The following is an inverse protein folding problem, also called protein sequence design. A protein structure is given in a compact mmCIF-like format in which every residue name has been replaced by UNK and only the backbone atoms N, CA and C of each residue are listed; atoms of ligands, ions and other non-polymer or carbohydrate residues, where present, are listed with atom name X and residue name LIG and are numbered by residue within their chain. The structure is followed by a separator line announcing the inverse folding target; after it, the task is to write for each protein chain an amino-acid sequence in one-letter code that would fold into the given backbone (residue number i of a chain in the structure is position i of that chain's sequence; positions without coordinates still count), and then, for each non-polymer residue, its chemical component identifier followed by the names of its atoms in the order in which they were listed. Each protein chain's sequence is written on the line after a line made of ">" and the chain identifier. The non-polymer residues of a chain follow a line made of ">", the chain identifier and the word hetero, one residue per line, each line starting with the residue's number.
data_IF_290065921012
#
_entry.id   IF_290065921012
#
_cell.length_a   1.000
_cell.length_b   1.000
_cell.length_c   1.000
_cell.angle_alpha   90.00
_cell.angle_beta   90.00
_cell.angle_gamma   90.00
#
_symmetry.space_group_name_H-M   'P 1'
#
loop_
_entity.id
_entity.type
_entity.pdbx_description
1 polymer ?
#
# COMPACT_ATOMS: atom_id res chain seq x y z
N UNK A 1 -39.65 -30.25 -13.56
CA UNK A 1 -38.51 -29.39 -12.31
C UNK A 1 -38.60 -28.46 -11.79
N UNK A 2 -38.64 -27.71 -10.95
CA UNK A 2 -39.02 -26.27 -11.05
C UNK A 2 -37.72 -25.14 -10.86
N UNK A 3 -37.60 -24.28 -11.21
CA UNK A 3 -36.35 -23.77 -11.90
C UNK A 3 -36.08 -22.80 -10.52
N UNK A 4 -36.77 -23.67 -9.43
CA UNK A 4 -36.60 -22.71 -7.96
C UNK A 4 -35.88 -23.11 -6.61
N UNK A 5 -34.71 -23.95 -7.23
CA UNK A 5 -33.83 -24.12 -5.90
C UNK A 5 -32.46 -23.84 -6.75
N UNK A 6 -32.37 -23.22 -7.75
CA UNK A 6 -31.48 -22.30 -8.09
C UNK A 6 -31.18 -20.94 -7.77
N UNK A 7 -32.13 -20.06 -7.53
CA UNK A 7 -32.44 -19.21 -7.15
C UNK A 7 -32.29 -18.75 -5.58
N UNK A 8 -32.24 -20.14 -4.74
CA UNK A 8 -31.95 -19.93 -3.39
C UNK A 8 -30.33 -20.23 -2.80
N UNK A 9 -29.64 -20.27 -4.03
CA UNK A 9 -28.02 -20.42 -4.18
C UNK A 9 -27.67 -19.01 -4.19
N UNK A 10 -28.35 -17.81 -4.45
CA UNK A 10 -27.84 -16.76 -4.44
C UNK A 10 -27.80 -15.92 -3.58
N UNK A 11 -29.00 -15.89 -2.56
CA UNK A 11 -29.60 -15.41 -1.58
C UNK A 11 -28.50 -15.36 -0.01
N UNK A 12 -26.70 -15.34 -0.09
CA UNK A 12 -26.11 -14.79 1.02
C UNK A 12 -26.87 -13.77 1.76
N UNK A 13 -26.55 -13.39 3.34
CA UNK A 13 -27.16 -12.46 3.61
C UNK A 13 -26.25 -11.00 3.40
N UNK A 14 -27.46 -9.89 3.22
CA UNK A 14 -26.54 -8.52 2.52
C UNK A 14 -25.64 -7.95 3.66
N UNK A 15 -24.77 -7.39 3.08
CA UNK A 15 -23.96 -6.44 4.51
C UNK A 15 -24.11 -6.34 5.36
N UNK A 16 -25.23 -5.42 5.06
CA UNK A 16 -26.19 -4.24 5.87
C UNK A 16 -26.91 -5.08 6.70
N UNK A 17 -27.55 -6.14 7.02
CA UNK A 17 -28.11 -7.38 7.89
C UNK A 17 -27.14 -7.77 8.81
N UNK A 18 -25.94 -8.08 7.87
CA UNK A 18 -24.28 -8.29 9.57
C UNK A 18 -23.72 -7.09 10.16
N UNK A 19 -24.48 -5.92 9.68
CA UNK A 19 -23.74 -5.02 11.06
C UNK A 19 -24.90 -4.71 12.09
N UNK A 20 -23.66 -5.02 13.34
CA UNK A 20 -24.40 -4.63 14.40
C UNK A 20 -23.61 -2.95 14.64
N UNK A 21 -22.89 -2.32 13.81
CA UNK A 21 -22.87 -0.97 14.27
C UNK A 21 -23.59 0.01 13.75
N UNK A 22 -24.48 0.72 14.29
CA UNK A 22 -25.49 1.94 14.18
C UNK A 22 -24.89 2.83 12.84
N UNK A 23 -23.41 3.07 13.45
CA UNK A 23 -22.87 4.27 12.53
C UNK A 23 -22.52 3.72 11.20
N UNK A 24 -22.15 2.82 10.86
CA UNK A 24 -21.94 2.26 9.85
C UNK A 24 -23.12 2.12 8.37
N UNK A 25 -24.38 2.26 9.25
CA UNK A 25 -25.65 2.18 8.17
C UNK A 25 -25.61 3.34 6.80
N UNK A 26 -24.60 4.23 7.58
CA UNK A 26 -24.41 5.66 6.66
C UNK A 26 -23.81 5.17 5.84
N UNK A 27 -22.58 4.28 5.90
CA UNK A 27 -22.07 3.64 4.44
C UNK A 27 -22.94 3.09 2.99
N UNK A 28 -24.29 2.85 3.72
CA UNK A 28 -25.23 2.05 2.63
C UNK A 28 -26.38 2.95 1.75
N UNK A 29 -25.97 4.14 2.14
CA UNK A 29 -26.93 5.20 1.50
C UNK A 29 -25.98 5.46 -0.17
N UNK A 30 -26.63 5.80 -1.03
CA UNK A 30 -26.44 6.22 -2.58
C UNK A 30 -26.50 7.35 -2.95
N UNK A 31 -26.44 8.49 -1.47
CA UNK A 31 -26.54 9.62 -1.93
C UNK A 31 -24.69 9.97 -1.38
N UNK A 32 -24.38 10.19 -2.59
CA UNK A 32 -22.72 10.71 -2.61
C UNK A 32 -22.42 11.77 -1.71
N UNK A 33 -23.23 12.69 -1.15
CA UNK A 33 -22.69 13.66 -0.06
C UNK A 33 -23.31 13.17 1.24
N UNK A 34 -23.69 12.13 1.58
CA UNK A 34 -23.62 11.57 2.58
C UNK A 34 -22.58 10.37 2.99
N UNK A 35 -22.65 9.83 1.99
CA UNK A 35 -21.27 8.92 2.25
C UNK A 35 -19.86 9.68 2.54
N UNK A 36 -19.42 10.78 1.55
CA UNK A 36 -18.39 11.31 1.95
C UNK A 36 -18.73 11.45 3.44
N UNK A 37 -19.52 12.24 4.19
CA UNK A 37 -19.73 12.91 5.24
C UNK A 37 -19.43 11.96 6.17
N UNK A 38 -20.13 10.94 5.96
CA UNK A 38 -20.05 9.61 7.39
C UNK A 38 -18.70 8.93 6.94
N UNK A 39 -17.83 8.80 5.93
CA UNK A 39 -16.50 8.35 5.82
C UNK A 39 -15.99 9.41 6.48
N UNK A 40 -15.20 10.90 6.52
CA UNK A 40 -14.44 11.80 7.13
C UNK A 40 -14.88 11.59 9.06
N UNK A 41 -16.45 11.43 9.41
CA UNK A 41 -16.85 11.35 10.50
C UNK A 41 -16.44 10.06 11.06
N UNK A 42 -16.60 9.10 9.74
CA UNK A 42 -15.74 7.81 10.95
C UNK A 42 -14.17 7.40 10.70
N UNK A 43 -13.71 8.23 10.09
CA UNK A 43 -12.18 8.05 9.97
C UNK A 43 -11.63 9.20 11.22
N UNK A 44 -12.59 10.63 11.33
CA UNK A 44 -11.95 11.12 12.45
C UNK A 44 -12.64 10.28 14.01
N UNK A 45 -13.34 9.65 13.90
CA UNK A 45 -13.39 8.70 14.93
C UNK A 45 -12.39 7.64 15.32
N UNK A 46 -11.92 6.77 14.19
CA UNK A 46 -11.20 6.09 14.09
C UNK A 46 -9.96 6.22 14.59
N UNK A 47 -9.50 7.78 14.22
CA UNK A 47 -8.34 8.17 14.71
C UNK A 47 -8.19 8.58 16.46
N UNK A 48 -8.98 8.37 17.11
CA UNK A 48 -9.38 8.85 18.28
C UNK A 48 -9.53 7.24 19.14
N UNK A 49 -10.37 6.70 18.18
CA UNK A 49 -11.02 5.10 19.12
C UNK A 49 -10.79 3.92 18.80
N UNK A 50 -9.63 3.34 19.31
CA UNK A 50 -9.15 2.10 19.23
C UNK A 50 -9.90 0.99 19.21
N UNK A 51 -10.78 0.69 20.18
CA UNK A 51 -11.62 0.26 20.65
C UNK A 51 -12.83 0.00 18.52
N UNK A 52 -12.99 1.26 18.23
CA UNK A 52 -13.79 1.43 17.02
C UNK A 52 -13.26 1.09 16.09
N UNK A 53 -11.26 0.92 15.83
CA UNK A 53 -10.92 0.59 15.03
C UNK A 53 -11.20 -1.26 14.87
N UNK A 54 -11.44 -1.99 16.46
CA UNK A 54 -11.15 -3.04 16.03
C UNK A 54 -12.90 -3.71 15.52
N UNK A 55 -13.71 -2.79 16.09
CA UNK A 55 -15.14 -3.11 15.60
C UNK A 55 -15.32 -2.97 13.85
N UNK A 56 -14.44 -1.91 13.43
CA UNK A 56 -14.13 -1.78 12.13
C UNK A 56 -13.90 -3.44 11.47
N UNK A 57 -12.39 -3.47 12.01
CA UNK A 57 -11.80 -5.16 11.74
C UNK A 57 -12.48 -6.00 11.63
N UNK A 58 -13.92 -5.96 12.89
CA UNK A 58 -14.38 -7.57 13.25
C UNK A 58 -15.80 -7.52 11.85
N UNK A 59 -15.69 -5.89 11.46
CA UNK A 59 -16.79 -5.92 10.70
C UNK A 59 -16.65 -6.65 9.34
N UNK A 60 -15.49 -6.27 8.96
CA UNK A 60 -14.55 -6.37 7.36
C UNK A 60 -14.47 -7.96 7.75
N UNK A 61 -13.79 -8.69 8.95
CA UNK A 61 -13.78 -10.07 8.92
C UNK A 61 -15.15 -10.73 8.67
N UNK A 62 -16.13 -9.98 9.15
CA UNK A 62 -17.49 -10.33 9.25
C UNK A 62 -17.70 -10.44 7.57
N UNK A 63 -17.64 -9.69 7.14
CA UNK A 63 -17.84 -9.81 5.56
C UNK A 63 -17.26 -10.57 4.29
N UNK A 64 -15.99 -10.35 4.73
CA UNK A 64 -15.14 -11.64 4.08
C UNK A 64 -15.71 -13.42 4.17
N UNK A 65 -16.13 -13.22 5.81
CA UNK A 65 -16.54 -14.63 6.21
C UNK A 65 -17.70 -14.53 5.28
N UNK A 66 -18.42 -14.26 5.09
CA UNK A 66 -19.60 -14.13 4.60
C UNK A 66 -20.29 -14.05 2.98
N UNK A 67 -18.74 -13.47 2.14
CA UNK A 67 -19.21 -13.24 1.18
C UNK A 67 -19.36 -11.74 0.31
N UNK A 68 -19.29 -11.20 1.52
CA UNK A 68 -20.03 -9.85 0.85
C UNK A 68 -18.88 -8.79 0.36
N UNK A 69 -17.51 -9.29 0.52
CA UNK A 69 -16.26 -8.47 0.27
C UNK A 69 -15.91 -7.29 -1.04
N UNK A 70 -17.07 -7.70 -2.25
CA UNK A 70 -17.43 -6.90 -3.43
C UNK A 70 -18.46 -5.95 -2.44
N UNK A 71 -19.14 -5.55 -1.46
CA UNK A 71 -20.06 -3.84 -1.18
C UNK A 71 -19.22 -3.11 -1.10
N UNK A 72 -19.85 -2.28 -1.65
CA UNK A 72 -19.25 -0.95 -1.85
C UNK A 72 -19.22 -0.41 -0.29
N UNK A 73 -19.90 -0.53 0.49
CA UNK A 73 -19.29 -0.44 2.24
C UNK A 73 -18.52 -1.21 2.93
N UNK A 74 -18.32 -2.44 2.50
CA UNK A 74 -16.57 -2.90 3.21
C UNK A 74 -15.57 -2.26 2.39
N UNK A 75 -15.59 -1.89 0.89
CA UNK A 75 -14.68 -1.02 0.58
C UNK A 75 -14.33 0.37 1.18
N UNK A 76 -15.38 1.04 1.68
CA UNK A 76 -15.47 1.83 2.71
C UNK A 76 -15.16 1.36 3.91
N UNK A 77 -15.00 0.63 4.20
CA UNK A 77 -14.54 0.15 6.06
C UNK A 77 -13.04 0.52 5.75
N UNK A 78 -12.69 -0.75 4.38
CA UNK A 78 -11.19 -0.81 4.39
C UNK A 78 -10.18 0.58 4.06
N UNK A 79 -10.79 1.99 3.21
CA UNK A 79 -10.26 3.28 3.17
C UNK A 79 -10.44 3.61 4.24
N UNK A 80 -11.40 3.38 5.75
CA UNK A 80 -11.42 4.08 6.70
C UNK A 80 -10.43 3.75 7.58
N UNK A 81 -10.03 2.53 7.76
CA UNK A 81 -9.15 1.58 8.55
C UNK A 81 -7.85 2.26 7.85
N UNK A 82 -7.45 2.73 6.49
CA UNK A 82 -6.23 2.88 5.87
C UNK A 82 -5.85 4.53 6.13
N UNK A 83 -7.04 5.14 6.08
CA UNK A 83 -6.74 6.28 6.61
C UNK A 83 -6.56 6.94 8.19
N UNK A 84 -7.03 5.54 8.70
CA UNK A 84 -6.59 5.91 10.22
C UNK A 84 -5.19 5.37 10.38
N UNK A 85 -4.76 4.49 9.41
CA UNK A 85 -3.27 3.61 9.71
C UNK A 85 -3.55 2.63 10.55
N UNK A 86 -4.84 2.12 10.77
CA UNK A 86 -4.69 1.22 11.82
C UNK A 86 -4.51 -0.42 11.49
N UNK A 87 -3.15 -0.61 12.72
CA UNK A 87 -2.23 -1.24 12.27
C UNK A 87 -3.34 -2.49 13.42
N UNK A 88 -4.21 -2.53 14.03
CA UNK A 88 -5.13 -3.78 14.27
C UNK A 88 -5.47 -4.55 13.02
N UNK A 89 -6.17 -3.67 11.79
CA UNK A 89 -6.81 -4.12 10.65
C UNK A 89 -5.46 -4.98 9.90
N UNK A 90 -4.04 -4.93 10.04
CA UNK A 90 -3.34 -5.36 9.49
C UNK A 90 -3.61 -6.91 9.01
N UNK A 91 -3.46 -7.99 9.58
CA UNK A 91 -3.79 -9.19 9.52
C UNK A 91 -5.27 -8.98 8.41
N UNK A 92 -6.45 -8.57 8.77
CA UNK A 92 -7.36 -8.65 8.05
C UNK A 92 -7.36 -8.08 6.92
N UNK A 93 -6.33 -6.89 6.80
CA UNK A 93 -6.33 -6.52 5.45
C UNK A 93 -5.54 -7.36 4.17
N UNK A 94 -4.54 -8.30 5.11
CA UNK A 94 -3.74 -9.24 4.31
C UNK A 94 -4.13 -10.07 3.83
N UNK A 95 -5.05 -10.95 4.67
CA UNK A 95 -6.16 -11.65 4.35
C UNK A 95 -7.24 -11.16 3.16
N UNK A 96 -7.50 -10.33 2.80
CA UNK A 96 -8.35 -9.51 2.15
C UNK A 96 -7.19 -9.62 0.87
N UNK A 97 -6.33 -8.92 0.87
CA UNK A 97 -5.46 -9.01 -0.07
C UNK A 97 -5.08 -10.46 -0.70
N UNK A 98 -5.13 -11.49 -0.08
CA UNK A 98 -5.36 -12.64 -0.82
C UNK A 98 -6.37 -13.71 -1.02
N UNK A 99 -7.34 -13.08 -1.27
CA UNK A 99 -8.96 -13.29 -2.00
C UNK A 99 -8.58 -12.67 -3.66
N UNK A 100 -8.24 -13.63 -4.36
CA UNK A 100 -7.94 -12.85 -5.74
C UNK A 100 -9.59 -13.31 -6.94
N UNK A 101 -10.35 -13.91 -6.10
CA UNK A 101 -11.81 -14.10 -6.50
C UNK A 101 -12.93 -12.63 -6.01
N UNK A 102 -12.29 -11.96 -5.56
CA UNK A 102 -12.45 -10.28 -4.75
C UNK A 102 -11.64 -9.52 -5.39
N UNK A 103 -11.90 -9.09 -6.76
CA UNK A 103 -10.96 -7.68 -7.05
C UNK A 103 -11.06 -7.01 -6.49
N UNK A 104 -12.25 -6.01 -6.13
CA UNK A 104 -12.23 -5.08 -5.60
C UNK A 104 -11.31 -4.73 -4.12
N UNK A 105 -12.13 -6.08 -3.23
CA UNK A 105 -11.38 -6.00 -2.01
C UNK A 105 -9.67 -6.13 -1.99
N UNK A 106 -9.16 -7.33 -2.86
CA UNK A 106 -8.07 -7.57 -3.02
C UNK A 106 -7.15 -6.40 -3.05
N UNK A 107 -7.40 -5.79 -4.05
CA UNK A 107 -7.01 -4.20 -4.51
C UNK A 107 -7.37 -2.96 -3.31
N UNK A 108 -8.48 -2.86 -2.90
CA UNK A 108 -8.66 -1.59 -1.55
C UNK A 108 -7.58 -2.05 -0.71
N UNK A 109 -7.55 -3.75 -0.53
CA UNK A 109 -7.17 -3.89 0.81
C UNK A 109 -5.00 -3.82 0.61
N UNK A 110 -4.76 -3.86 -0.56
CA UNK A 110 -3.61 -3.57 -0.90
C UNK A 110 -2.93 -1.93 -1.10
N UNK A 111 -3.55 -1.60 -1.25
CA UNK A 111 -3.60 0.39 -1.25
C UNK A 111 -3.61 0.36 -0.10
N UNK A 112 -4.34 -0.26 0.88
CA UNK A 112 -5.06 0.28 2.65
C UNK A 112 -3.99 -0.13 3.47
N UNK A 113 -2.74 -1.23 2.80
CA UNK A 113 -1.67 -1.57 3.28
C UNK A 113 -0.58 -0.30 2.98
N UNK A 114 -0.34 -0.52 1.98
CA UNK A 114 0.65 0.66 1.51
C UNK A 114 0.45 2.13 2.68
N UNK A 115 -0.89 2.34 2.52
CA UNK A 115 -1.46 3.91 3.36
C UNK A 115 -1.42 3.40 4.64
N UNK A 116 -1.35 2.30 5.28
CA UNK A 116 -1.07 2.34 6.86
C UNK A 116 0.70 2.73 7.21
N UNK A 117 1.88 1.77 5.94
CA UNK A 117 2.82 2.23 6.13
C UNK A 117 4.04 1.26 6.50
N UNK A 118 4.75 1.28 7.17
CA UNK A 118 5.81 0.46 8.04
C UNK A 118 5.23 -0.54 8.71
N UNK A 119 4.63 -0.77 9.41
CA UNK A 119 3.83 -1.97 10.02
C UNK A 119 3.14 -2.71 9.44
N UNK A 120 2.86 -2.36 8.17
CA UNK A 120 1.72 -3.16 7.15
C UNK A 120 2.58 -4.12 6.00
N UNK A 121 3.79 -3.29 5.47
CA UNK A 121 5.24 -4.05 4.85
C UNK A 121 6.02 -4.53 5.53
N UNK A 122 5.71 -4.72 6.88
CA UNK A 122 7.06 -5.10 7.88
C UNK A 122 6.46 -6.97 7.51
N UNK A 123 5.03 -7.01 8.44
CA UNK A 123 3.78 -7.88 8.17
C UNK A 123 3.77 -8.70 6.69
N UNK A 124 3.67 -7.86 5.53
CA UNK A 124 3.95 -8.53 4.21
C UNK A 124 5.20 -8.97 3.90
N UNK A 125 6.65 -8.23 4.26
CA UNK A 125 7.86 -9.14 4.00
C UNK A 125 8.08 -10.58 4.86
N UNK A 126 7.21 -10.51 5.89
CA UNK A 126 7.57 -11.97 6.87
C UNK A 126 6.65 -12.87 6.67
N UNK A 127 5.34 -12.32 6.26
CA UNK A 127 4.67 -13.47 5.56
C UNK A 127 5.06 -14.03 4.01
N UNK A 128 5.92 -13.24 3.04
CA UNK A 128 6.29 -13.68 2.21
C UNK A 128 7.43 -14.28 2.35
N UNK A 129 8.37 -14.15 3.54
CA UNK A 129 9.35 -15.53 4.29
C UNK A 129 8.56 -17.07 4.54
N UNK A 130 7.43 -16.99 5.06
CA UNK A 130 6.77 -18.16 5.47
C UNK A 130 6.35 -19.19 3.79
N UNK A 131 7.03 -18.31 2.62
CA UNK A 131 6.78 -18.88 1.72
C UNK A 131 5.15 -19.54 0.94
N UNK A 132 4.42 -18.30 1.11
CA UNK A 132 3.09 -18.82 0.09
C UNK A 132 3.22 -18.66 -1.31
N UNK A 133 1.68 -19.17 -1.19
CA UNK A 133 1.37 -19.68 -3.01
C UNK A 133 2.01 -18.41 -4.03
N UNK A 134 2.21 -19.01 -4.97
CA UNK A 134 2.47 -18.14 -6.36
C UNK A 134 2.26 -17.29 -6.33
N UNK A 135 0.90 -16.85 -7.05
CA UNK A 135 0.63 -15.56 -6.87
C UNK A 135 0.15 -14.65 -5.72
N UNK A 136 0.21 -15.05 -4.56
CA UNK A 136 0.42 -14.00 -3.30
C UNK A 136 1.82 -13.21 -3.39
N UNK A 137 3.03 -14.37 -4.04
CA UNK A 137 4.50 -13.91 -3.87
C UNK A 137 4.12 -12.74 -4.43
N UNK A 138 3.57 -13.24 -5.98
CA UNK A 138 3.99 -12.12 -7.46
C UNK A 138 3.11 -10.88 -6.93
N UNK A 139 2.13 -10.80 -6.04
CA UNK A 139 0.87 -9.82 -5.77
C UNK A 139 1.59 -8.96 -4.81
N UNK A 140 2.55 -9.54 -3.76
CA UNK A 140 3.32 -9.00 -2.78
C UNK A 140 4.26 -7.92 -3.29
N UNK A 141 5.23 -9.08 -4.48
CA UNK A 141 6.40 -8.06 -4.78
C UNK A 141 5.63 -6.98 -5.59
N UNK A 142 4.88 -7.06 -6.38
CA UNK A 142 4.01 -5.65 -7.03
C UNK A 142 3.79 -4.67 -6.01
N UNK A 143 2.96 -4.98 -5.01
CA UNK A 143 2.85 -4.13 -4.06
C UNK A 143 4.11 -3.25 -3.22
N UNK A 144 5.11 -4.32 -2.50
CA UNK A 144 6.50 -3.56 -2.64
C UNK A 144 7.25 -2.95 -3.56
N UNK A 145 7.13 -3.05 -4.90
CA UNK A 145 7.66 -2.13 -6.08
C UNK A 145 6.71 -0.77 -5.22
N UNK A 146 5.55 -0.60 -5.37
CA UNK A 146 4.76 0.73 -5.39
C UNK A 146 5.03 1.02 -3.70
N UNK A 147 6.07 0.97 -2.85
CA UNK A 147 5.72 1.28 -1.72
C UNK A 147 6.74 2.74 -1.66
N UNK A 148 7.52 3.32 -2.92
CA UNK A 148 7.75 4.27 -2.80
C UNK A 148 7.00 5.76 -2.71
N UNK A 149 5.58 5.42 -2.48
CA UNK A 149 4.68 6.79 -1.72
C UNK A 149 5.38 6.77 -0.14
N UNK A 150 6.05 5.79 0.67
CA UNK A 150 6.42 6.22 1.87
C UNK A 150 7.25 6.83 1.87
N UNK A 151 7.34 8.44 2.87
CA UNK A 151 8.14 9.18 2.91
C UNK A 151 9.69 8.54 3.52
N UNK A 152 9.52 7.53 3.96
CA UNK A 152 10.82 6.71 5.14
C UNK A 152 11.63 6.30 4.44
N UNK A 153 12.38 7.25 4.05
CA UNK A 153 13.70 7.37 3.12
C UNK A 153 14.25 5.54 3.03
N UNK A 154 14.63 5.55 4.85
CA UNK A 154 15.15 4.28 5.65
C UNK A 154 14.69 3.41 5.05
N UNK A 155 13.34 3.14 5.52
CA UNK A 155 12.70 1.91 5.26
C UNK A 155 12.25 1.28 3.70
N UNK A 156 12.64 2.07 2.69
CA UNK A 156 13.40 1.97 1.08
C UNK A 156 14.18 1.15 1.11
N UNK A 157 15.03 1.60 2.10
CA UNK A 157 16.48 0.59 1.76
C UNK A 157 16.30 -0.94 2.20
N UNK A 158 15.36 -0.94 3.62
CA UNK A 158 15.11 -2.15 4.05
C UNK A 158 14.37 -3.15 3.09
N UNK A 159 13.22 -2.78 2.43
CA UNK A 159 12.18 -3.36 1.34
C UNK A 159 13.41 -3.77 0.21
N UNK A 160 14.64 -2.50 0.16
CA UNK A 160 15.15 -2.91 -1.52
C UNK A 160 16.42 -4.01 -1.14
N UNK A 161 17.08 -3.92 0.49
CA UNK A 161 17.77 -5.25 0.75
C UNK A 161 17.04 -7.07 0.52
N UNK A 162 15.35 -6.19 1.47
CA UNK A 162 14.37 -8.04 0.82
C UNK A 162 14.11 -7.97 0.04
N UNK A 163 14.19 -7.63 -1.27
CA UNK A 163 13.85 -8.06 -2.51
C UNK A 163 15.42 -8.23 -3.27
N UNK A 164 16.27 -7.88 -3.02
CA UNK A 164 17.71 -8.31 -3.29
C UNK A 164 17.73 -9.73 -2.78
N UNK A 165 17.27 -10.43 -1.38
CA UNK A 165 17.53 -11.40 -0.97
C UNK A 165 16.58 -12.51 -1.48
N UNK A 166 15.20 -11.78 -1.55
CA UNK A 166 14.23 -12.78 -2.53
C UNK A 166 14.76 -13.02 -4.01
N UNK A 167 15.02 -12.10 -4.27
CA UNK A 167 15.78 -11.94 -6.36
C UNK A 167 16.74 -13.74 -6.07
N UNK A 168 17.15 -13.61 -5.67
CA UNK A 168 18.32 -14.27 -4.86
C UNK A 168 17.96 -16.17 -4.69
N UNK A 169 16.48 -16.03 -3.52
CA UNK A 169 15.93 -16.87 -3.95
C UNK A 169 15.08 -17.61 -4.74
N UNK A 170 14.17 -16.79 -5.47
CA UNK A 170 13.69 -16.89 -7.02
C UNK A 170 14.09 -17.42 -7.71
N UNK A 171 15.81 -17.37 -7.63
CA UNK A 171 16.07 -17.65 -9.12
C UNK A 171 16.43 -18.92 -9.20
N UNK A 172 17.11 -19.64 -7.73
CA UNK A 172 16.90 -21.23 -7.54
C UNK A 172 15.49 -21.47 -7.62
N UNK A 173 14.09 -21.39 -8.12
CA UNK A 173 12.99 -22.15 -8.29
C UNK A 173 12.78 -21.99 -10.14
N UNK A 174 12.00 -22.39 -10.73
CA UNK A 174 11.25 -23.21 -11.88
C UNK A 174 11.37 -21.44 -12.56
N UNK A 175 11.57 -21.66 -13.92
CA UNK A 175 11.53 -19.95 -14.25
C UNK A 175 10.12 -19.71 -14.77
N UNK A 176 9.01 -21.44 -14.69
CA UNK A 176 7.43 -20.72 -15.23
C UNK A 176 7.04 -20.33 -14.14
N UNK A 177 7.38 -19.79 -13.27
CA UNK A 177 6.80 -18.98 -12.19
C UNK A 177 6.87 -17.32 -12.03
N UNK A 178 7.36 -16.74 -12.76
CA UNK A 178 7.56 -15.42 -13.07
C UNK A 178 7.87 -14.75 -11.71
N UNK A 179 7.62 -14.91 -10.40
CA UNK A 179 7.67 -14.25 -9.26
C UNK A 179 9.41 -13.98 -9.26
N UNK A 180 10.13 -14.06 -9.98
CA UNK A 180 11.31 -13.70 -10.07
C UNK A 180 11.43 -12.33 -10.76
N UNK A 181 10.11 -12.39 -12.33
CA UNK A 181 10.20 -11.29 -13.01
C UNK A 181 9.62 -10.37 -11.95
N UNK A 182 8.84 -10.17 -11.48
CA UNK A 182 7.80 -9.36 -10.51
C UNK A 182 8.79 -8.82 -9.11
N UNK A 183 9.68 -9.57 -8.79
CA UNK A 183 10.18 -8.98 -7.83
C UNK A 183 11.86 -8.41 -8.05
N UNK A 184 11.76 -8.36 -9.85
CA UNK A 184 13.11 -7.64 -10.13
C UNK A 184 12.50 -6.78 -10.50
N UNK A 185 11.49 -6.57 -11.35
CA UNK A 185 10.66 -5.18 -11.56
C UNK A 185 9.88 -4.05 -10.04
N UNK A 186 9.72 -5.58 -8.53
CA UNK A 186 9.73 -4.24 -7.64
C UNK A 186 10.96 -3.56 -7.10
N UNK A 187 11.92 -4.34 -7.36
CA UNK A 187 13.57 -3.56 -7.27
C UNK A 187 13.61 -2.67 -7.67
N UNK A 188 13.21 -2.53 -9.42
CA UNK A 188 13.57 -1.72 -10.43
C UNK A 188 12.80 -0.07 -10.16
N UNK A 189 11.40 -0.18 -9.82
CA UNK A 189 10.75 0.53 -9.40
C UNK A 189 11.31 1.38 -8.44
N UNK A 190 11.78 0.69 -7.47
CA UNK A 190 12.11 1.78 -6.31
C UNK A 190 13.51 2.11 -6.45
N UNK A 191 13.96 2.08 -7.42
CA UNK A 191 15.52 2.85 -7.68
C UNK A 191 16.79 1.71 -7.17
N UNK A 192 16.43 0.27 -7.31
CA UNK A 192 18.09 -0.14 -6.27
C UNK A 192 19.02 -0.50 -7.50
N UNK A 193 19.69 0.89 -7.22
CA UNK A 193 20.35 1.13 -8.53
C UNK A 193 22.17 0.20 -8.87
N UNK A 194 22.21 -0.37 -7.18
CA UNK A 194 23.13 -1.20 -7.15
C UNK A 194 22.90 -2.67 -7.38
N UNK A 195 21.95 -3.14 -7.84
CA UNK A 195 21.49 -4.48 -8.13
C UNK A 195 21.66 -4.36 -10.08
N UNK A 196 21.91 -3.80 -10.70
CA UNK A 196 21.85 -3.51 -12.19
C UNK A 196 22.48 -3.94 -13.03
N UNK A 197 24.13 -4.47 -12.09
CA UNK A 197 24.76 -5.21 -12.66
C UNK A 197 24.60 -6.59 -12.65
N UNK A 198 23.93 -7.16 -11.27
CA UNK A 198 23.84 -8.60 -10.88
C UNK A 198 21.82 -8.82 -11.63
N UNK A 199 21.30 -7.78 -12.33
CA UNK A 199 20.36 -8.00 -13.10
C UNK A 199 20.45 -8.31 -14.58
N UNK A 200 21.71 -7.50 -15.08
CA UNK A 200 21.89 -7.96 -16.07
C UNK A 200 22.40 -9.63 -16.39
N UNK A 201 23.44 -9.49 -15.52
CA UNK A 201 23.86 -11.13 -15.24
C UNK A 201 22.77 -12.03 -15.37
N UNK A 202 21.73 -12.14 -14.29
CA UNK A 202 20.15 -13.19 -14.14
C UNK A 202 19.79 -13.30 -15.82
N UNK A 203 19.83 -11.96 -16.76
CA UNK A 203 19.37 -12.01 -17.69
C UNK A 203 19.85 -12.47 -18.53
N UNK A 204 21.28 -12.69 -19.05
CA UNK A 204 22.32 -12.86 -19.88
C UNK A 204 22.51 -14.79 -19.41
N UNK A 205 22.40 -15.20 -18.23
CA UNK A 205 22.82 -16.49 -17.72
C UNK A 205 21.83 -17.31 -17.44
N UNK A 206 20.28 -16.44 -17.22
CA UNK A 206 19.56 -17.12 -16.50
C UNK A 206 18.46 -17.51 -17.81
N UNK A 207 18.38 -16.61 -18.95
CA UNK A 207 17.26 -16.18 -19.41
C UNK A 207 17.74 -16.12 -21.16
N UNK A 208 19.44 -16.10 -21.48
CA UNK A 208 20.09 -15.97 -22.63
C UNK A 208 19.78 -14.47 -23.43
N UNK A 209 19.58 -13.48 -22.60
CA UNK A 209 18.99 -12.43 -23.09
C UNK A 209 17.63 -12.45 -23.88
N UNK A 210 16.49 -13.30 -23.48
CA UNK A 210 15.38 -13.04 -24.14
C UNK A 210 14.10 -12.52 -23.52
N UNK A 211 13.82 -12.49 -22.05
CA UNK A 211 13.49 -12.12 -21.46
C UNK A 211 12.72 -10.84 -21.18
N UNK A 212 12.17 -10.62 -21.81
CA UNK A 212 11.27 -8.90 -22.14
C UNK A 212 10.99 -8.09 -21.08
N UNK A 213 10.31 -8.96 -19.52
CA UNK A 213 10.21 -8.67 -18.68
C UNK A 213 11.02 -7.60 -18.07
N UNK A 214 12.18 -9.26 -17.57
CA UNK A 214 13.23 -8.46 -16.60
C UNK A 214 14.23 -7.49 -17.74
N UNK A 215 14.48 -7.43 -19.61
CA UNK A 215 14.94 -6.37 -19.82
C UNK A 215 14.31 -5.15 -19.71
N UNK A 216 12.85 -4.90 -19.49
CA UNK A 216 12.04 -3.96 -19.58
C UNK A 216 12.58 -2.87 -18.37
N UNK A 217 12.18 -3.97 -17.27
CA UNK A 217 13.05 -3.87 -15.67
C UNK A 217 14.36 -2.77 -15.65
N UNK A 218 15.34 -3.86 -16.48
CA UNK A 218 16.65 -3.08 -16.25
C UNK A 218 17.03 -2.01 -17.24
N UNK A 219 15.77 -1.26 -18.23
CA UNK A 219 16.16 -0.13 -18.72
C UNK A 219 15.26 0.47 -17.59
N UNK A 220 13.90 0.60 -17.43
CA UNK A 220 13.56 0.93 -16.17
C UNK A 220 14.45 1.68 -15.41
N UNK A 221 15.25 0.84 -14.67
CA UNK A 221 16.25 0.69 -13.00
C UNK A 221 17.18 2.24 -14.01
N UNK A 222 17.88 1.56 -15.12
CA UNK A 222 18.84 2.45 -15.43
C UNK A 222 18.59 4.22 -16.44
N UNK A 223 17.38 3.72 -16.45
CA UNK A 223 17.06 5.46 -16.72
C UNK A 223 16.27 5.87 -15.50
N UNK A 224 16.02 5.21 -14.23
CA UNK A 224 15.17 6.26 -13.28
C UNK A 224 15.77 5.77 -12.15
N UNK A 225 17.14 6.07 -11.83
CA UNK A 225 18.46 5.47 -10.87
C UNK A 225 18.06 5.66 -9.14
N UNK A 226 17.07 6.70 -9.03
CA UNK A 226 16.50 7.01 -7.67
C UNK A 226 15.25 6.74 -7.60
N UNK A 227 14.59 5.58 -8.34
CA UNK A 227 13.33 4.98 -8.32
C UNK A 227 12.35 6.17 -9.34
N UNK A 228 11.06 5.11 -9.43
CA UNK A 228 10.03 5.93 -10.33
C UNK A 228 9.00 6.98 -9.24
N UNK A 229 8.64 7.99 -9.27
CA UNK A 229 7.65 8.47 -8.64
C UNK A 229 6.03 7.83 -8.34
N UNK A 230 6.32 7.30 -7.21
CA UNK A 230 4.73 6.28 -7.59
C UNK A 230 3.69 7.51 -7.94
N UNK A 231 3.13 7.39 -9.18
CA UNK A 231 1.57 7.62 -9.45
C UNK A 231 1.18 6.52 -9.81
N UNK A 232 -0.13 6.55 -8.58
CA UNK A 232 -1.14 5.32 -8.64
C UNK A 232 -1.42 5.97 -9.96
N UNK A 233 -1.87 5.30 -11.02
CA UNK A 233 -3.15 4.80 -12.05
C UNK A 233 -3.97 4.76 -11.11
N UNK A 234 -4.93 5.60 -10.99
CA UNK A 234 -6.48 5.77 -10.20
C UNK A 234 -6.61 4.31 -10.55
N UNK A 235 -6.55 3.33 -9.55
CA UNK A 235 -6.85 2.09 -9.52
C UNK A 235 -8.92 2.48 -9.92
N UNK A 236 -9.50 1.11 -10.46
CA UNK A 236 -10.75 1.57 -10.34
C UNK A 236 -11.66 1.77 -9.30
N UNK A 237 -11.19 1.11 -8.16
CA UNK A 237 -11.43 2.09 -6.80
C UNK A 237 -11.39 3.39 -6.77
N UNK A 238 -9.90 3.91 -6.67
CA UNK A 238 -9.79 5.11 -6.69
C UNK A 238 -10.22 6.19 -7.68
N UNK A 239 -10.76 5.76 -9.15
CA UNK A 239 -11.15 6.30 -9.73
C UNK A 239 -12.61 6.39 -9.39
N UNK A 240 -13.76 5.69 -8.73
CA UNK A 240 -14.87 5.55 -8.55
C UNK A 240 -15.04 6.23 -7.09
N UNK A 241 -14.01 6.42 -6.58
CA UNK A 241 -13.89 6.63 -4.90
C UNK A 241 -13.15 7.53 -4.76
N UNK A 242 -11.61 8.26 -5.19
CA UNK A 242 -10.69 8.59 -5.03
C UNK A 242 -10.92 10.18 -4.56
N UNK A 243 -12.53 10.89 -5.58
CA UNK A 243 -12.91 12.17 -5.25
C UNK A 243 -13.59 12.52 -3.72
N UNK A 244 -13.24 11.33 -3.12
CA UNK A 244 -14.10 11.52 -1.30
C UNK A 244 -12.34 12.26 -1.00
N UNK A 245 -11.40 11.91 -1.25
CA UNK A 245 -9.87 12.44 -0.62
C UNK A 245 -9.52 13.86 -1.63
N UNK A 246 -10.13 14.09 -2.89
CA UNK A 246 -9.91 15.30 -3.56
C UNK A 246 -9.57 17.06 -2.78
N UNK A 247 -9.48 17.15 -1.83
CA UNK A 247 -9.54 18.35 -1.36
C UNK A 247 -8.10 18.18 -0.18
N UNK A 248 -8.03 17.02 0.32
CA UNK A 248 -7.03 16.79 1.58
C UNK A 248 -5.87 16.36 0.90
N UNK A 249 -5.84 15.38 -0.61
CA UNK A 249 -4.51 15.20 -1.28
C UNK A 249 -4.03 16.32 -1.62
N UNK A 250 -4.57 17.24 -2.39
CA UNK A 250 -3.78 18.20 -2.91
C UNK A 250 -2.95 19.38 -1.64
N UNK A 251 -3.79 19.50 -0.49
CA UNK A 251 -3.72 20.67 0.39
C UNK A 251 -2.20 19.67 1.54
N UNK A 252 -2.52 18.61 1.19
CA UNK A 252 -0.74 17.22 1.74
C UNK A 252 -0.16 17.58 1.19
N UNK A 253 -0.33 17.44 -0.06
CA UNK A 253 0.80 18.22 -0.99
C UNK A 253 1.78 19.27 -1.23
N UNK A 254 0.60 20.74 -0.61
CA UNK A 254 0.92 21.68 -0.69
C UNK A 254 1.46 22.09 0.56
N UNK A 255 0.99 21.79 1.72
CA UNK A 255 1.50 22.45 3.15
C UNK A 255 2.50 21.36 3.82
N UNK A 256 3.71 21.17 2.96
CA UNK A 256 4.46 21.02 3.61
C UNK A 256 5.84 21.57 4.19
N UNK A 257 5.85 21.92 5.40
CA UNK A 257 6.94 22.67 5.96
C UNK A 257 8.25 22.44 5.34
N UNK A 258 8.73 22.80 4.59
CA UNK A 258 10.41 23.12 4.29
C UNK A 258 11.18 22.42 5.52
N UNK A 259 11.31 21.15 6.10
CA UNK A 259 12.15 21.29 6.57
C UNK A 259 13.59 21.36 5.91
N UNK A 260 13.96 22.16 6.48
CA UNK A 260 15.58 23.01 6.21
C UNK A 260 16.21 22.38 7.01
N UNK A 261 16.83 20.74 6.02
CA UNK A 261 18.13 20.29 6.50
C UNK A 261 19.25 20.93 5.30
N UNK A 262 20.09 22.10 6.63
CA UNK A 262 21.01 22.11 5.61
C UNK A 262 21.93 22.66 7.22
N UNK A 263 22.83 21.62 7.51
CA UNK A 263 23.63 21.63 8.87
C UNK A 263 25.27 22.50 8.10
N UNK A 264 25.27 23.42 9.30
CA UNK A 264 26.25 23.78 9.99
C UNK A 264 27.42 24.51 9.06
N UNK A 265 27.83 25.92 9.39
CA UNK A 265 29.65 25.85 9.55
C UNK A 265 30.26 26.74 7.78
N UNK A 266 30.09 27.69 7.46
CA UNK A 266 31.30 28.98 7.97
C UNK A 266 31.76 30.19 8.24
N UNK A 267 32.82 29.99 8.69
CA UNK A 267 33.28 31.08 9.42
C UNK A 267 33.77 32.06 8.03
N UNK A 268 33.73 33.33 8.30
CA UNK A 268 34.74 34.19 7.33
C UNK A 268 34.69 35.16 8.46
N UNK A 269 35.45 36.64 9.08
CA UNK A 269 36.18 37.25 9.81
C UNK A 269 36.45 38.88 9.02
N UNK A 270 36.04 39.52 10.18
CA UNK A 270 36.44 40.74 10.25
C UNK A 270 35.38 41.64 10.93
N UNK A 271 35.81 42.61 11.89
CA UNK A 271 36.91 43.14 12.38
C UNK A 271 36.74 44.10 13.23
N UNK A 272 36.64 44.24 14.71
CA UNK A 272 36.81 45.46 15.60
C UNK A 272 35.56 46.68 15.94
N UNK A 273 35.89 46.81 17.55
CA UNK A 273 35.72 47.64 18.15
C UNK A 273 34.96 47.95 19.16
N UNK A 274 35.23 47.74 20.21
CA UNK A 274 35.92 48.39 21.21
C UNK A 274 34.73 48.81 21.85
N UNK A 275 34.89 49.20 23.79
CA UNK A 275 34.47 50.07 24.49
C UNK A 275 33.24 49.94 24.82
N UNK A 276 32.64 49.53 25.94
CA UNK A 276 32.85 49.38 27.41
C UNK A 276 31.94 49.75 28.46
N UNK A 277 31.75 50.03 29.78
CA UNK A 277 30.63 49.90 30.75
C UNK A 277 29.37 49.18 31.26
N UNK A 278 29.67 47.88 31.72
CA UNK A 278 28.65 48.18 33.40
C UNK A 278 27.59 49.60 33.20
N UNK A 279 26.13 48.77 33.30
CA UNK A 279 25.10 48.96 35.00
C UNK A 279 24.18 48.76 35.08
N UNK A 280 23.49 47.79 35.74
CA UNK A 280 22.36 47.21 36.50
C UNK A 280 21.30 46.67 35.57
#
# INVERSE_FOLDING_TARGET
>A
MPDSELDEILDGPSFKELVDEPELLSLFTDDRREIVRAVHTLIDRCLDDGDFQGRLTDALDTAIEDGCGEDAAVLWIVAILAEARSQTAIHTLMRSFAMEDEESLCNAAGIALLRIGVPALEALMEWIDEEPGLDLRRQTYRLLGDCGVIEERGYIEDIKEFLRARIAREQLREPADRALEEAIAASARLGDYEQLDNLREIFVQGYEGRNTSIQDSIESLAENPDGIPFVPSMTPWEESYGWIFEEDLESRRVNRPQEQEDASSSHHHHHHCDDEDCEE
#
